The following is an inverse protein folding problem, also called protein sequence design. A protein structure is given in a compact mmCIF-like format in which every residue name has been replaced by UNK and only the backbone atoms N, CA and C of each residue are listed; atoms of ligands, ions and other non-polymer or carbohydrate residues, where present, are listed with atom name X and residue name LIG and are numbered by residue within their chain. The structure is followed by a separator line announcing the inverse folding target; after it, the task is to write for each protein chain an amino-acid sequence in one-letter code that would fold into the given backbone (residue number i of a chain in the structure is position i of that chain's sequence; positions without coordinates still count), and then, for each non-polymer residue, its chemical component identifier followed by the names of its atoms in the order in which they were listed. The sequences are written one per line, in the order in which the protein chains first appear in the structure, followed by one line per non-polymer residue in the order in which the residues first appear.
data_IF_046683369460
#
_entry.id   IF_046683369460
#
_cell.length_a   1.000
_cell.length_b   1.000
_cell.length_c   1.000
_cell.angle_alpha   90.00
_cell.angle_beta   90.00
_cell.angle_gamma   90.00
#
_symmetry.space_group_name_H-M   'P 1'
#
loop_
_entity.id
_entity.type
_entity.pdbx_description
1 polymer ?
#
# COMPACT_ATOMS: atom_id res chain seq x y z
N UNK A 1 19.93 5.86 7.09
CA UNK A 1 19.51 4.88 5.65
C UNK A 1 18.77 4.13 6.18
N UNK A 2 17.51 4.46 6.26
CA UNK A 2 16.42 3.34 6.67
C UNK A 2 16.61 1.93 6.01
N UNK A 3 17.14 0.79 6.56
CA UNK A 3 16.90 -0.64 6.09
C UNK A 3 15.72 -0.77 6.40
N UNK A 4 14.03 -1.07 5.49
CA UNK A 4 13.20 -1.97 5.90
C UNK A 4 13.38 -3.55 5.37
N UNK A 5 14.25 -4.09 6.40
CA UNK A 5 14.44 -5.31 5.51
C UNK A 5 12.96 -6.26 6.39
N UNK A 6 12.54 -6.87 5.01
CA UNK A 6 11.45 -7.93 5.37
C UNK A 6 11.85 -8.91 6.13
N UNK A 7 11.16 -9.04 7.61
CA UNK A 7 11.63 -11.01 7.60
C UNK A 7 11.12 -11.46 7.38
N UNK A 8 11.81 -12.90 7.39
CA UNK A 8 11.40 -14.42 6.22
C UNK A 8 10.59 -15.27 6.89
N UNK A 9 9.34 -14.60 7.03
CA UNK A 9 8.20 -15.36 7.58
C UNK A 9 7.37 -15.89 6.71
N UNK A 10 7.38 -16.22 5.59
CA UNK A 10 6.71 -16.65 4.36
C UNK A 10 4.82 -16.72 4.80
N UNK A 11 4.88 -15.19 4.59
CA UNK A 11 3.15 -14.45 4.01
C UNK A 11 3.70 -14.53 2.67
N UNK A 12 2.67 -14.46 2.20
CA UNK A 12 2.53 -14.32 0.59
C UNK A 12 2.97 -13.16 0.00
N UNK A 13 3.15 -12.34 -0.93
CA UNK A 13 3.63 -11.04 -1.44
C UNK A 13 2.06 -10.00 -0.89
N UNK A 14 2.92 -9.38 0.40
CA UNK A 14 1.67 -8.39 1.17
C UNK A 14 0.91 -7.57 -0.35
N UNK A 15 -0.46 -7.40 -0.27
CA UNK A 15 -1.25 -6.44 -1.34
C UNK A 15 -2.13 -5.80 -0.63
N UNK A 16 -1.90 -4.47 -0.81
CA UNK A 16 -2.80 -3.52 0.12
C UNK A 16 -2.64 -2.73 -1.20
N UNK A 17 -4.03 -2.34 -1.42
CA UNK A 17 -4.61 -1.42 -2.72
C UNK A 17 -4.90 0.32 -1.99
N UNK A 18 -4.58 1.81 -1.74
CA UNK A 18 -5.29 2.84 -1.25
C UNK A 18 -5.88 3.58 -2.55
N UNK A 19 -7.07 4.06 -1.91
CA UNK A 19 -7.83 4.96 -3.13
C UNK A 19 -8.19 6.61 -2.59
N UNK A 20 -8.54 7.13 -3.07
CA UNK A 20 -8.22 8.52 -2.98
C UNK A 20 -9.75 9.03 -2.77
N UNK A 21 -10.69 8.27 -2.70
CA UNK A 21 -12.39 8.93 -2.46
C UNK A 21 -12.55 7.54 -1.22
N UNK A 22 -13.46 7.75 -0.54
CA UNK A 22 -13.96 6.88 0.24
C UNK A 22 -15.01 5.83 -0.16
N UNK A 23 -15.80 4.55 0.60
CA UNK A 23 -16.09 3.72 0.16
C UNK A 23 -15.30 2.71 -0.69
N UNK A 24 -13.98 2.85 -1.04
CA UNK A 24 -12.76 2.53 -2.18
C UNK A 24 -13.21 2.43 -3.45
N UNK A 25 -14.15 4.21 -3.83
CA UNK A 25 -13.75 4.52 -5.15
C UNK A 25 -12.29 5.49 -5.35
N UNK A 26 -12.55 6.12 -7.02
CA UNK A 26 -11.54 7.01 -7.34
C UNK A 26 -10.30 6.93 -7.90
N UNK A 27 -9.46 7.08 -7.91
CA UNK A 27 -8.24 6.96 -8.11
C UNK A 27 -7.72 5.68 -6.63
N UNK A 28 -7.49 4.62 -7.55
CA UNK A 28 -6.59 3.59 -6.75
C UNK A 28 -5.00 3.32 -6.84
N UNK A 29 -4.38 2.49 -6.25
CA UNK A 29 -3.12 2.37 -6.47
C UNK A 29 -2.51 1.14 -5.20
N UNK A 30 -1.91 0.11 -5.92
CA UNK A 30 -1.31 -1.05 -5.40
C UNK A 30 0.13 -1.32 -4.64
N UNK A 31 0.16 -1.55 -4.00
CA UNK A 31 1.32 -1.89 -2.67
C UNK A 31 1.24 -3.30 -2.75
N UNK A 32 2.73 -4.08 -3.11
CA UNK A 32 3.23 -5.07 -3.12
C UNK A 32 4.07 -5.12 -2.43
N UNK A 33 4.69 -4.14 -2.04
CA UNK A 33 6.53 -3.76 -1.47
C UNK A 33 6.27 -2.46 -0.22
N UNK A 34 7.22 -2.63 0.49
CA UNK A 34 7.15 -1.60 0.97
C UNK A 34 7.32 -0.04 0.75
N UNK A 35 6.46 0.94 0.44
CA UNK A 35 6.62 2.58 0.08
C UNK A 35 6.40 3.20 0.77
N UNK A 36 7.86 4.10 1.27
CA UNK A 36 7.92 4.62 2.04
C UNK A 36 6.85 6.20 2.12
N UNK A 37 6.92 6.54 0.79
CA UNK A 37 6.11 7.91 0.02
C UNK A 37 4.87 7.64 -0.57
N UNK A 38 3.98 7.71 -0.14
CA UNK A 38 2.78 7.85 -1.69
C UNK A 38 2.83 8.68 -2.52
N UNK A 39 3.33 10.10 -2.66
CA UNK A 39 3.07 10.95 -3.14
C UNK A 39 4.02 10.91 -4.61
N UNK A 40 5.73 10.10 -4.13
CA UNK A 40 6.30 9.40 -5.49
C UNK A 40 5.34 9.21 -6.52
N UNK A 41 4.02 8.26 -5.91
CA UNK A 41 3.77 7.82 -6.78
C UNK A 41 2.37 8.47 -7.53
N UNK A 42 2.76 9.90 -7.67
CA UNK A 42 1.42 10.76 -7.73
C UNK A 42 0.18 10.69 -7.18
N UNK A 43 -0.03 9.89 -5.45
CA UNK A 43 -1.01 9.98 -4.90
C UNK A 43 -1.03 10.89 -3.87
N UNK A 44 -1.73 11.83 -4.02
CA UNK A 44 -1.73 12.93 -3.08
C UNK A 44 -2.89 12.80 -1.71
N UNK A 45 -4.34 12.48 -1.75
CA UNK A 45 -4.64 12.15 -0.68
C UNK A 45 -5.16 10.56 -1.09
N UNK A 46 -5.17 9.73 0.41
CA UNK A 46 -6.01 8.48 0.95
C UNK A 46 -6.80 8.68 1.41
N UNK A 47 -8.48 8.57 1.16
CA UNK A 47 -9.40 8.36 1.86
C UNK A 47 -10.38 7.25 1.92
N UNK A 48 -9.71 5.90 1.42
CA UNK A 48 -9.80 4.79 2.10
C UNK A 48 -8.78 3.01 1.62
N UNK A 49 -8.47 2.42 2.31
CA UNK A 49 -7.64 1.53 1.98
C UNK A 49 -8.10 0.02 2.36
N UNK A 50 -7.86 -0.55 1.32
CA UNK A 50 -8.36 -2.23 1.15
C UNK A 50 -7.34 -3.18 1.34
N UNK A 51 -6.88 -3.99 2.49
CA UNK A 51 -5.89 -5.26 2.51
C UNK A 51 -6.28 -6.54 2.03
N UNK A 52 -5.43 -6.74 0.74
CA UNK A 52 -6.34 -7.97 0.05
C UNK A 52 -5.28 -9.44 0.23
N UNK A 53 -3.91 -8.80 0.55
CA UNK A 53 -2.97 -9.86 1.47
C UNK A 53 -2.03 -9.47 2.34
N UNK A 54 -1.80 -9.93 3.53
CA UNK A 54 -0.74 -9.79 4.62
C UNK A 54 -1.87 -9.69 6.10
N UNK A 55 -0.82 -9.99 7.32
CA UNK A 55 -1.44 -9.71 8.71
C UNK A 55 -0.95 -8.30 8.96
#
# INVERSE_FOLDING_TARGET
MAQTNPMPGSMGPWKITIYDQENFQGKRMEFTSSCPNVSERSFDNVRSLKVECGA
#
